data_IF_390148477382
#
_entry.id   IF_390148477382
#
_cell.length_a   1.000
_cell.length_b   1.000
_cell.length_c   1.000
_cell.angle_alpha   90.00
_cell.angle_beta   90.00
_cell.angle_gamma   90.00
#
_symmetry.space_group_name_H-M   'P 1'
#
loop_
_entity.id
_entity.type
_entity.pdbx_description
1 polymer ?
#
# COMPACT_ATOMS: atom_id res chain seq x y z
N UNK A 1 8.46 28.47 1.46
CA UNK A 1 8.32 27.21 2.33
C UNK A 1 7.53 27.02 3.28
N UNK A 2 7.62 28.47 4.76
CA UNK A 2 6.29 28.18 6.03
C UNK A 2 4.89 27.64 5.12
N UNK A 3 4.74 28.47 4.00
CA UNK A 3 3.49 28.35 3.78
C UNK A 3 2.87 26.83 3.91
N UNK A 4 3.10 26.25 3.06
CA UNK A 4 3.09 25.01 2.65
C UNK A 4 3.46 23.79 3.98
N UNK A 5 4.81 24.33 5.18
CA UNK A 5 4.60 23.63 6.17
C UNK A 5 3.60 23.63 7.17
N UNK A 6 2.88 24.59 7.01
CA UNK A 6 1.69 25.02 7.65
C UNK A 6 0.62 24.27 7.13
N UNK A 7 0.08 24.02 5.93
CA UNK A 7 -1.04 23.00 5.55
C UNK A 7 -0.73 21.47 5.79
N UNK A 8 0.58 21.23 6.13
CA UNK A 8 0.52 19.52 6.97
C UNK A 8 -0.58 19.56 7.98
N UNK A 9 -1.31 18.50 8.45
CA UNK A 9 -1.94 17.89 9.39
C UNK A 9 -1.29 17.56 10.45
N UNK A 10 -1.57 16.89 12.06
CA UNK A 10 -1.07 16.45 12.65
C UNK A 10 -0.14 15.29 12.01
N UNK A 11 0.64 14.31 12.78
CA UNK A 11 1.54 13.40 12.72
C UNK A 11 0.43 12.31 12.37
N UNK A 12 -0.83 12.25 13.74
CA UNK A 12 -1.68 11.38 13.47
C UNK A 12 -2.61 11.19 12.38
N UNK A 13 -3.30 12.23 11.51
CA UNK A 13 -3.99 12.41 10.55
C UNK A 13 -3.18 11.89 9.29
N UNK A 14 -2.02 12.58 9.14
CA UNK A 14 -1.22 12.15 8.18
C UNK A 14 -0.40 10.82 7.89
N UNK A 15 0.23 10.58 9.07
CA UNK A 15 0.76 8.97 9.14
C UNK A 15 -0.34 7.88 8.05
N UNK A 16 -1.62 7.45 8.42
CA UNK A 16 -2.47 6.98 8.19
C UNK A 16 -2.36 6.76 6.21
N UNK A 17 -2.25 8.45 5.78
CA UNK A 17 -1.88 8.68 3.89
C UNK A 17 -1.03 7.81 3.73
N UNK A 18 0.30 8.20 4.63
CA UNK A 18 1.63 7.49 4.20
C UNK A 18 1.30 5.86 4.10
N UNK A 19 0.71 5.34 5.37
CA UNK A 19 0.81 3.96 5.14
C UNK A 19 -0.13 2.99 3.92
N UNK A 20 -1.45 4.10 3.45
CA UNK A 20 -2.00 3.77 2.23
C UNK A 20 -1.41 3.83 1.04
N UNK A 21 -0.66 5.31 0.79
CA UNK A 21 0.21 5.36 0.05
C UNK A 21 1.36 4.15 -0.10
N UNK A 22 1.75 3.66 0.52
CA UNK A 22 3.06 2.58 0.38
C UNK A 22 2.33 1.26 0.33
N UNK A 23 1.02 0.71 0.85
CA UNK A 23 0.13 0.14 0.70
C UNK A 23 -0.42 -0.46 -0.91
N UNK A 24 -0.90 1.00 -1.93
CA UNK A 24 -0.86 0.84 -3.16
C UNK A 24 0.26 0.61 -3.71
N UNK A 25 1.62 0.98 -3.67
CA UNK A 25 2.89 0.64 -3.76
C UNK A 25 3.26 -0.55 -4.26
N UNK A 26 3.18 -0.92 -2.91
CA UNK A 26 3.27 -3.03 -2.75
C UNK A 26 2.61 -3.26 -3.67
N UNK A 27 0.94 -3.10 -3.51
CA UNK A 27 0.12 -3.65 -4.55
C UNK A 27 0.56 -4.09 -6.45
N UNK A 28 1.18 -2.50 -6.33
CA UNK A 28 1.75 -2.07 -7.99
C UNK A 28 3.24 -2.92 -8.19
N UNK A 29 3.72 -2.22 -7.32
CA UNK A 29 5.47 -3.01 -7.42
C UNK A 29 5.57 -4.41 -6.58
N UNK A 30 5.41 -5.52 -6.93
CA UNK A 30 5.27 -7.05 -6.12
C UNK A 30 6.87 -7.24 -6.42
N UNK A 31 7.36 -6.92 -7.02
CA UNK A 31 9.00 -6.94 -7.30
C UNK A 31 9.89 -6.08 -6.42
N UNK A 32 9.54 -5.55 -5.41
CA UNK A 32 10.04 -4.35 -4.45
C UNK A 32 9.03 -4.36 -2.96
N UNK A 33 10.37 -4.89 -2.17
CA UNK A 33 9.78 -4.76 -0.69
C UNK A 33 9.92 -3.57 -0.38
N UNK A 34 8.98 -3.31 0.35
CA UNK A 34 8.18 -2.16 1.59
C UNK A 34 8.30 -2.54 2.81
N UNK A 35 8.67 -1.74 3.73
CA UNK A 35 8.26 -1.46 5.08
C UNK A 35 7.39 -0.01 5.07
N UNK A 36 6.72 0.35 6.24
CA UNK A 36 6.36 1.66 7.21
C UNK A 36 6.21 1.27 8.29
N UNK A 37 6.78 1.99 8.92
CA UNK A 37 6.61 1.85 10.53
C UNK A 37 6.40 3.52 11.58
N UNK A 38 5.35 3.88 12.37
CA UNK A 38 5.38 4.76 12.97
C UNK A 38 6.75 5.03 13.61
N UNK A 39 7.32 5.82 14.30
CA UNK A 39 8.54 6.21 15.15
C UNK A 39 7.80 5.59 16.43
N UNK A 40 9.03 5.18 17.04
CA UNK A 40 8.67 3.89 18.14
C UNK A 40 7.80 3.08 18.33
N UNK A 41 7.14 2.14 16.93
CA UNK A 41 6.45 1.61 16.58
C UNK A 41 7.48 0.10 17.02
N UNK A 42 7.17 -1.08 17.55
CA UNK A 42 7.77 -2.04 17.58
C UNK A 42 7.14 -3.33 16.61
N UNK A 43 6.34 -2.40 15.69
CA UNK A 43 5.78 -3.48 14.54
C UNK A 43 5.86 -2.23 13.28
N UNK A 44 5.99 -2.61 11.75
CA UNK A 44 5.74 -2.15 10.61
C UNK A 44 4.12 -2.29 10.63
N UNK A 45 3.87 -1.46 10.52
CA UNK A 45 2.20 -0.97 9.47
C UNK A 45 1.66 -1.38 7.95
N UNK A 46 2.84 -1.63 7.61
CA UNK A 46 3.22 -2.19 6.25
C UNK A 46 4.93 -3.38 6.22
N UNK A 47 4.33 -3.95 6.15
CA UNK A 47 5.70 -5.06 5.82
C UNK A 47 5.79 -5.90 4.36
N UNK A 48 6.05 -5.74 3.42
CA UNK A 48 6.01 -7.04 2.67
C UNK A 48 7.28 -7.60 2.22
N UNK A 49 7.13 -8.96 2.06
CA UNK A 49 7.88 -10.14 1.61
C UNK A 49 8.23 -10.29 -0.13
N UNK A 50 9.03 -10.82 -0.13
CA UNK A 50 8.78 -11.82 -1.60
C UNK A 50 7.56 -12.12 -1.94
N UNK A 51 6.85 -11.77 -2.96
CA UNK A 51 5.64 -12.14 -3.82
C UNK A 51 5.44 -12.74 -5.13
N UNK A 52 4.37 -13.78 -5.02
CA UNK A 52 4.54 -14.40 -6.53
C UNK A 52 3.59 -13.91 -7.45
N UNK A 53 2.71 -13.34 -6.90
CA UNK A 53 1.64 -12.47 -7.71
C UNK A 53 0.98 -11.17 -6.79
N UNK A 54 0.44 -9.58 -7.95
CA UNK A 54 -0.39 -9.08 -6.90
C UNK A 54 -1.43 -9.81 -6.23
N UNK A 55 -1.56 -10.53 -5.80
CA UNK A 55 -3.41 -11.35 -5.57
C UNK A 55 -2.68 -11.42 -3.94
N UNK A 56 -1.25 -12.37 -3.80
CA UNK A 56 -0.30 -12.19 -2.63
C UNK A 56 0.07 -10.97 -1.99
N UNK A 57 0.06 -9.81 -2.71
CA UNK A 57 0.49 -8.55 -2.58
C UNK A 57 -0.87 -7.87 -2.06
N UNK A 58 -1.99 -8.13 -2.43
CA UNK A 58 -3.08 -7.56 -1.85
C UNK A 58 -3.97 -8.19 -0.42
N UNK A 59 -3.49 -9.60 -0.53
CA UNK A 59 -3.57 -10.20 0.83
C UNK A 59 -2.62 -10.01 1.80
N UNK A 60 -1.34 -9.37 1.54
CA UNK A 60 -0.49 -9.00 2.27
C UNK A 60 -0.62 -7.24 3.13
N UNK A 61 -1.84 -6.65 2.15
CA UNK A 61 -1.73 -5.26 2.60
C UNK A 61 -3.28 -5.11 3.32
N UNK A 62 -4.03 -6.06 2.69
CA UNK A 62 -6.04 -5.69 2.61
C UNK A 62 -6.15 -6.44 3.35
N UNK A 63 -5.40 -7.86 3.74
CA UNK A 63 -5.94 -9.13 4.22
C UNK A 63 -6.57 -10.03 3.77
N UNK A 64 -6.77 -11.48 4.11
CA UNK A 64 -7.61 -12.34 3.00
C UNK A 64 -8.94 -12.43 2.98
N UNK A 65 -10.00 -11.62 3.85
CA UNK A 65 -11.42 -10.92 3.90
C UNK A 65 -11.17 -10.72 2.34
N UNK A 66 -10.49 -9.31 1.96
CA UNK A 66 -10.79 -8.46 0.28
C UNK A 66 -10.04 -9.42 -0.41
N UNK A 67 -9.25 -10.60 -0.33
CA UNK A 67 -8.87 -10.82 -1.65
C UNK A 67 -9.87 -11.92 -1.63
N UNK A 68 -11.03 -12.10 -0.98
CA UNK A 68 -11.80 -13.53 -1.26
C UNK A 68 -13.04 -12.60 -1.87
N UNK A 69 -13.14 -11.53 -2.02
CA UNK A 69 -14.51 -10.62 -2.59
C UNK A 69 -13.57 -10.17 -4.02
N UNK A 70 -12.80 -10.51 -4.50
CA UNK A 70 -12.22 -9.92 -5.83
C UNK A 70 -12.17 -10.72 -6.82
N UNK A 71 -12.19 -9.86 -8.15
CA UNK A 71 -12.71 -10.64 -9.09
C UNK A 71 -11.77 -10.44 -10.70
N UNK A 72 -10.97 -11.10 -11.05
CA UNK A 72 -10.00 -10.71 -11.98
C UNK A 72 -10.73 -10.29 -13.30
N UNK A 73 -9.89 -8.98 -13.73
CA UNK A 73 -10.43 -8.57 -14.71
C UNK A 73 -9.57 -8.74 -16.04
N UNK A 74 -9.81 -9.09 -16.59
CA UNK A 74 -9.04 -9.30 -18.20
C UNK A 74 -9.19 -7.92 -19.18
N UNK A 75 -8.53 -7.21 -19.47
CA UNK A 75 -8.73 -6.25 -20.59
C UNK A 75 -7.92 -6.20 -21.50
N UNK A 76 -8.13 -6.82 -22.47
CA UNK A 76 -7.13 -6.72 -24.10
C UNK A 76 -7.83 -5.58 -24.73
N UNK A 77 -6.66 -4.55 -24.82
CA UNK A 77 -6.96 -3.53 -25.79
C UNK A 77 -6.61 -4.34 -27.09
N UNK A 78 -8.10 -4.54 -27.69
CA UNK A 78 -7.99 -4.80 -29.25
C UNK A 78 -7.71 -3.65 -30.08
N UNK A 79 -6.47 -3.26 -30.09
CA UNK A 79 -5.96 -2.16 -31.31
C UNK A 79 -6.90 -2.57 -32.67
N UNK A 80 -7.48 -2.17 -33.44
CA UNK A 80 -8.02 -2.44 -34.57
C UNK A 80 -7.06 -2.96 -35.26
#
# INVERSE_FOLDING_TARGET
>A
MVARRKTLQNSNDDYPKIVDFISRFTVHHINVNFSCRKHRANRADVHSGSMSSRLDAIRNVYGASVVRDLMVIHVSDEML
#
